data_IF_871430821690
#
_entry.id   IF_871430821690
#
_cell.length_a   1.000
_cell.length_b   1.000
_cell.length_c   1.000
_cell.angle_alpha   90.00
_cell.angle_beta   90.00
_cell.angle_gamma   90.00
#
_symmetry.space_group_name_H-M   'P 1'
#
loop_
_entity.id
_entity.type
_entity.pdbx_description
1 polymer ?
#
# COMPACT_ATOMS: atom_id res chain seq x y z
N UNK A 1 -10.28 33.82 -18.65
CA UNK A 1 -9.39 32.64 -19.52
C UNK A 1 -10.21 31.44 -18.30
N UNK A 2 -10.36 30.60 -19.09
CA UNK A 2 -11.24 29.02 -18.41
C UNK A 2 -10.30 28.99 -17.11
N UNK A 3 -10.48 28.25 -15.82
CA UNK A 3 -9.77 27.89 -15.01
C UNK A 3 -8.98 26.50 -15.71
N UNK A 4 -9.85 25.77 -16.39
CA UNK A 4 -9.53 24.34 -16.36
C UNK A 4 -8.40 24.92 -18.20
N UNK A 5 -8.42 25.54 -18.78
CA UNK A 5 -7.72 25.91 -19.89
C UNK A 5 -6.44 26.77 -19.45
N UNK A 6 -6.16 27.22 -18.63
CA UNK A 6 -4.97 27.69 -17.73
C UNK A 6 -4.21 26.90 -17.13
N UNK A 7 -4.97 25.81 -16.70
CA UNK A 7 -4.03 24.65 -16.20
C UNK A 7 -3.50 23.50 -17.10
N UNK A 8 -4.21 23.57 -18.56
CA UNK A 8 -3.65 22.82 -19.68
C UNK A 8 -2.58 23.64 -20.19
N UNK A 9 -2.70 24.72 -20.18
CA UNK A 9 -1.49 25.87 -21.18
C UNK A 9 -0.48 25.51 -19.79
N UNK A 10 -0.42 26.03 -18.39
CA UNK A 10 0.34 25.48 -17.33
C UNK A 10 1.36 23.93 -17.87
N UNK A 11 0.17 23.44 -17.71
CA UNK A 11 0.82 21.87 -17.58
C UNK A 11 1.74 21.40 -18.95
N UNK A 12 1.18 22.01 -20.16
CA UNK A 12 1.72 21.59 -21.69
C UNK A 12 2.89 22.48 -21.64
N UNK A 13 3.33 23.50 -21.47
CA UNK A 13 4.28 24.29 -21.10
C UNK A 13 5.57 23.68 -20.67
N UNK A 14 5.43 22.94 -19.15
CA UNK A 14 6.20 22.19 -18.63
C UNK A 14 6.09 20.64 -19.12
N UNK A 15 5.64 20.07 -20.36
CA UNK A 15 5.88 18.81 -20.61
C UNK A 15 5.20 17.75 -19.72
N UNK A 16 4.20 18.41 -19.50
CA UNK A 16 3.25 17.60 -19.26
C UNK A 16 1.93 17.06 -20.00
N UNK A 17 1.66 16.02 -20.35
CA UNK A 17 0.70 15.83 -21.68
C UNK A 17 -1.15 15.74 -20.66
N UNK A 18 -1.95 16.50 -21.54
CA UNK A 18 -3.37 16.46 -20.89
C UNK A 18 -3.83 15.94 -22.08
N UNK A 19 -5.37 15.38 -21.03
CA UNK A 19 -6.50 15.53 -22.23
C UNK A 19 -7.85 15.94 -21.63
N UNK A 20 -8.73 16.29 -21.69
CA UNK A 20 -10.06 16.14 -21.02
C UNK A 20 -10.85 15.37 -21.29
N UNK A 21 -11.67 14.45 -19.55
CA UNK A 21 -13.05 13.86 -19.93
C UNK A 21 -14.43 14.55 -19.95
N UNK A 22 -15.48 13.76 -20.24
CA UNK A 22 -16.54 14.20 -20.64
C UNK A 22 -17.18 15.06 -19.79
N UNK A 23 -16.60 14.87 -18.19
CA UNK A 23 -17.16 15.86 -16.94
C UNK A 23 -16.00 17.19 -17.11
N UNK A 24 -15.39 17.48 -18.16
CA UNK A 24 -14.39 19.07 -18.59
C UNK A 24 -14.04 18.70 -17.26
N UNK A 25 -13.00 17.60 -16.42
CA UNK A 25 -11.90 17.81 -16.00
C UNK A 25 -10.43 17.09 -16.65
N UNK A 26 -9.65 17.33 -16.05
CA UNK A 26 -8.39 17.08 -16.86
C UNK A 26 -7.58 15.46 -16.33
N UNK A 27 -7.21 14.49 -17.40
CA UNK A 27 -6.66 13.96 -16.85
C UNK A 27 -4.79 14.05 -17.59
N UNK A 28 -4.04 13.89 -16.41
CA UNK A 28 -2.97 14.21 -17.09
C UNK A 28 -1.54 12.69 -16.70
N UNK A 29 -0.62 12.99 -17.88
CA UNK A 29 0.02 12.02 -17.99
C UNK A 29 1.34 11.73 -16.74
N UNK A 30 1.16 12.65 -16.37
CA UNK A 30 2.56 12.80 -15.09
C UNK A 30 2.23 13.73 -14.55
N UNK A 31 2.66 13.89 -12.90
CA UNK A 31 3.00 15.01 -12.52
C UNK A 31 4.00 14.88 -11.22
N UNK A 32 4.98 15.86 -11.91
CA UNK A 32 6.56 15.85 -10.95
C UNK A 32 6.47 17.99 -11.22
N UNK A 33 7.40 18.15 -10.35
CA UNK A 33 8.10 19.33 -10.43
C UNK A 33 8.80 19.58 -11.67
N UNK A 34 8.82 20.91 -12.20
CA UNK A 34 9.52 21.57 -13.69
C UNK A 34 10.91 21.34 -13.20
N UNK A 35 12.08 20.85 -14.62
CA UNK A 35 13.10 20.51 -14.39
C UNK A 35 14.02 21.90 -13.53
N UNK A 36 14.86 21.76 -12.66
CA UNK A 36 15.93 22.88 -11.75
C UNK A 36 14.89 23.82 -11.35
N UNK A 37 13.27 23.53 -10.90
CA UNK A 37 12.92 25.02 -9.89
C UNK A 37 11.46 24.14 -9.71
N UNK A 38 10.43 24.87 -8.86
CA UNK A 38 9.34 24.44 -8.34
C UNK A 38 8.19 25.11 -8.95
N UNK A 39 6.99 24.72 -9.08
CA UNK A 39 5.53 25.54 -9.19
C UNK A 39 5.46 26.71 -9.09
N UNK A 40 6.02 26.74 -7.51
CA UNK A 40 5.93 28.07 -6.18
C UNK A 40 6.85 28.85 -6.56
N UNK A 41 8.11 28.05 -7.20
CA UNK A 41 9.19 29.59 -7.57
C UNK A 41 8.74 29.91 -8.90
N UNK A 42 7.70 29.57 -9.48
CA UNK A 42 7.61 30.13 -10.64
C UNK A 42 6.35 30.84 -10.47
N UNK A 43 5.09 30.84 -9.26
CA UNK A 43 4.37 31.87 -8.70
C UNK A 43 3.20 31.67 -9.10
N UNK A 44 3.20 29.89 -9.29
CA UNK A 44 1.97 29.20 -9.68
C UNK A 44 1.47 28.59 -8.36
N UNK A 45 0.54 28.46 -7.97
CA UNK A 45 -0.18 27.99 -6.89
C UNK A 45 -0.30 26.54 -7.29
N UNK A 46 0.22 25.63 -6.42
CA UNK A 46 0.32 24.10 -7.09
C UNK A 46 -1.21 23.72 -6.87
N UNK A 47 -1.89 23.90 -5.80
CA UNK A 47 -3.75 23.36 -5.71
C UNK A 47 -4.40 23.87 -6.10
N UNK A 48 -4.27 24.90 -6.61
CA UNK A 48 -4.82 25.79 -7.76
C UNK A 48 -4.79 25.04 -8.90
N UNK A 49 -3.33 25.07 -9.39
CA UNK A 49 -3.31 24.55 -10.80
C UNK A 49 -3.53 22.65 -11.19
N UNK A 50 -3.76 21.79 -9.84
CA UNK A 50 -4.89 20.69 -9.64
C UNK A 50 -6.00 20.10 -9.08
N UNK A 51 -6.52 21.46 -8.79
CA UNK A 51 -7.78 21.38 -8.29
C UNK A 51 -9.14 20.66 -9.34
N UNK A 52 -8.42 20.89 -10.81
CA UNK A 52 -9.46 20.34 -11.75
C UNK A 52 -9.09 19.30 -12.29
N UNK A 53 -8.03 18.55 -11.99
CA UNK A 53 -7.15 17.04 -12.53
C UNK A 53 -8.21 16.26 -11.79
N UNK A 54 -8.70 15.18 -12.68
CA UNK A 54 -9.38 14.20 -12.01
C UNK A 54 -8.67 12.67 -11.88
N UNK A 55 -7.70 12.68 -12.68
CA UNK A 55 -7.19 11.56 -12.67
C UNK A 55 -5.07 11.82 -13.41
N UNK A 56 -4.64 11.12 -12.68
CA UNK A 56 -3.12 11.05 -13.35
C UNK A 56 -2.76 9.67 -14.35
N UNK A 57 -2.65 9.42 -15.87
CA UNK A 57 -2.55 8.04 -15.57
C UNK A 57 -1.23 7.34 -15.73
N UNK A 58 -0.13 7.88 -15.12
CA UNK A 58 1.32 7.43 -15.07
C UNK A 58 1.53 7.65 -13.35
N UNK A 59 2.61 8.77 -13.34
CA UNK A 59 2.95 8.82 -12.01
C UNK A 59 2.85 10.14 -11.42
N UNK A 60 2.60 10.11 -10.22
CA UNK A 60 2.02 11.78 -9.18
C UNK A 60 2.87 11.78 -8.37
N UNK A 61 4.14 12.30 -8.81
CA UNK A 61 5.73 12.58 -7.54
C UNK A 61 5.15 13.86 -6.74
N UNK A 62 5.34 13.68 -5.52
CA UNK A 62 5.37 14.89 -4.66
C UNK A 62 6.30 15.56 -4.17
N UNK A 63 7.74 15.35 -4.96
CA UNK A 63 8.88 15.65 -4.57
C UNK A 63 8.71 17.01 -5.10
N UNK A 64 9.36 17.79 -3.67
CA UNK A 64 9.54 19.74 -3.96
C UNK A 64 7.99 20.17 -3.77
N UNK A 65 7.23 19.51 -4.15
CA UNK A 65 5.54 19.87 -3.98
C UNK A 65 4.88 20.70 -2.87
N UNK A 66 3.88 21.08 -2.90
CA UNK A 66 3.87 22.17 -1.56
C UNK A 66 2.69 21.94 -1.67
N UNK A 67 1.89 20.79 -2.31
CA UNK A 67 0.47 20.00 -2.43
C UNK A 67 0.04 20.03 -0.95
N UNK A 68 -0.87 20.90 -0.28
CA UNK A 68 -1.36 20.40 0.90
C UNK A 68 -3.05 19.46 0.60
N UNK A 69 -3.19 19.11 -0.52
CA UNK A 69 -4.67 18.71 -0.74
C UNK A 69 -4.28 17.18 -2.29
N UNK A 70 -4.42 16.72 -2.04
CA UNK A 70 -4.67 15.44 -3.33
C UNK A 70 -5.89 14.91 -4.04
N UNK A 71 -6.73 15.70 -4.71
CA UNK A 71 -7.98 16.17 -5.52
C UNK A 71 -8.37 14.92 -6.64
N UNK A 72 -7.07 14.33 -6.85
CA UNK A 72 -7.59 13.18 -8.25
C UNK A 72 -8.24 12.04 -7.65
N UNK A 73 -9.37 11.57 -8.52
CA UNK A 73 -10.21 10.34 -8.18
C UNK A 73 -9.24 9.23 -8.72
N UNK A 74 -8.37 8.96 -9.14
CA UNK A 74 -7.47 7.53 -9.85
C UNK A 74 -6.15 8.35 -9.94
N UNK A 75 -4.90 7.48 -9.70
CA UNK A 75 -3.78 7.51 -10.08
C UNK A 75 -3.15 6.03 -10.25
N UNK A 76 -2.28 5.48 -11.20
CA UNK A 76 -1.55 4.70 -11.68
C UNK A 76 -0.82 4.60 -10.13
N UNK A 77 0.04 5.38 -10.66
CA UNK A 77 1.16 5.25 -9.12
C UNK A 77 0.91 6.71 -8.00
N UNK A 78 1.51 6.91 -6.95
CA UNK A 78 1.24 8.18 -6.25
C UNK A 78 2.63 7.78 -5.34
N UNK A 79 4.03 8.35 -5.56
CA UNK A 79 4.73 8.94 -4.75
C UNK A 79 4.84 9.91 -3.95
N UNK A 80 4.77 9.58 -2.24
CA UNK A 80 4.61 10.28 -1.62
C UNK A 80 6.35 10.75 -1.07
N UNK A 81 7.27 12.06 -1.30
CA UNK A 81 8.10 12.23 -0.56
C UNK A 81 8.10 12.21 1.20
N UNK A 82 8.44 12.20 1.84
CA UNK A 82 8.84 12.58 3.52
C UNK A 82 8.29 13.79 3.58
N UNK A 83 9.04 15.25 3.04
CA UNK A 83 8.96 16.08 2.62
C UNK A 83 7.07 16.95 2.61
N UNK A 84 6.21 15.93 2.10
CA UNK A 84 4.83 16.34 1.54
C UNK A 84 4.25 16.53 2.35
N UNK A 85 3.64 17.59 1.98
CA UNK A 85 2.55 18.37 3.13
C UNK A 85 1.39 18.04 3.10
N UNK A 86 0.81 17.02 1.78
CA UNK A 86 -0.66 16.51 1.68
C UNK A 86 -0.57 15.57 3.06
N UNK A 87 -1.85 16.32 3.70
CA UNK A 87 -2.06 15.29 4.92
C UNK A 87 -3.97 14.76 4.51
N UNK A 88 -4.51 15.05 3.24
CA UNK A 88 -5.88 14.25 2.60
C UNK A 88 -5.64 14.13 1.83
N UNK A 89 -6.82 13.15 1.09
CA UNK A 89 -7.38 12.67 0.07
C UNK A 89 -8.49 12.22 -0.17
N UNK A 90 -9.13 12.96 -0.42
CA UNK A 90 -10.71 13.21 0.28
C UNK A 90 -11.10 12.13 -1.36
N UNK A 91 -10.77 12.30 -2.42
CA UNK A 91 -11.33 11.66 -3.58
C UNK A 91 -11.24 10.67 -4.44
N UNK A 92 -9.42 10.17 -3.47
CA UNK A 92 -9.10 9.10 -4.36
C UNK A 92 -9.88 7.53 -3.97
N UNK A 93 -10.12 7.26 -5.26
CA UNK A 93 -10.65 6.15 -5.16
C UNK A 93 -9.98 4.62 -5.29
N UNK A 94 -9.14 5.17 -6.59
CA UNK A 94 -8.21 4.16 -7.28
C UNK A 94 -6.67 4.62 -7.32
N UNK A 95 -6.18 3.51 -6.88
CA UNK A 95 -4.37 3.83 -7.16
C UNK A 95 -4.02 2.24 -7.39
N UNK A 96 -2.67 2.24 -8.23
CA UNK A 96 -2.60 1.08 -8.49
C UNK A 96 -1.22 1.28 -8.09
N UNK A 97 0.08 1.82 -7.40
CA UNK A 97 0.88 1.63 -6.77
C UNK A 97 0.66 3.41 -5.82
N UNK A 98 0.67 2.77 -4.47
CA UNK A 98 1.11 3.94 -3.30
C UNK A 98 2.00 3.77 -2.79
N UNK A 99 2.71 5.02 -2.88
CA UNK A 99 3.77 5.10 -2.26
C UNK A 99 3.70 5.74 -0.66
N UNK A 100 3.08 5.54 0.35
CA UNK A 100 2.73 6.55 1.69
C UNK A 100 3.50 7.28 2.01
N UNK A 101 3.65 8.95 1.92
CA UNK A 101 4.51 9.43 3.18
C UNK A 101 4.36 9.35 4.28
N UNK A 102 4.98 9.80 4.91
CA UNK A 102 4.88 10.06 6.61
C UNK A 102 4.29 11.07 7.29
N UNK A 103 3.92 12.04 6.37
CA UNK A 103 2.84 13.07 7.04
C UNK A 103 1.38 12.36 6.81
N UNK A 104 1.18 11.72 5.80
CA UNK A 104 0.13 11.23 5.59
C UNK A 104 -0.66 10.75 7.07
N UNK A 105 -1.65 11.02 7.43
CA UNK A 105 -2.01 10.67 8.88
C UNK A 105 -3.18 9.76 8.69
N UNK A 106 -4.32 9.88 7.41
CA UNK A 106 -5.51 8.78 7.18
C UNK A 106 -5.54 8.74 5.37
N UNK A 107 -5.37 7.28 5.43
CA UNK A 107 -5.58 6.86 4.34
C UNK A 107 -7.24 7.71 3.43
N UNK A 108 -7.14 7.76 2.33
CA UNK A 108 -8.55 8.05 1.35
C UNK A 108 -8.89 6.21 1.71
N UNK A 109 -10.54 6.53 1.35
CA UNK A 109 -11.62 5.49 1.42
C UNK A 109 -11.53 4.38 0.35
N UNK A 110 -10.35 4.10 0.00
CA UNK A 110 -9.92 2.99 -1.22
C UNK A 110 -10.48 1.98 -0.17
N UNK A 111 -11.21 1.31 -1.77
CA UNK A 111 -11.39 -0.38 -1.31
C UNK A 111 -10.57 -1.57 -1.77
N UNK A 112 -9.55 -1.31 -2.74
CA UNK A 112 -9.14 -1.85 -3.53
C UNK A 112 -7.36 -1.30 -4.00
N UNK A 113 -6.41 -1.75 -3.53
CA UNK A 113 -5.16 -1.21 -4.14
C UNK A 113 -4.59 -2.05 -4.77
N UNK A 114 -3.78 -2.27 -5.95
CA UNK A 114 -3.09 -2.70 -6.35
C UNK A 114 -1.63 -3.33 -5.70
N UNK A 115 -0.62 -2.20 -5.11
CA UNK A 115 -0.11 -2.18 -4.50
C UNK A 115 -0.23 -0.83 -3.51
N UNK A 116 0.52 -0.86 -1.68
CA UNK A 116 0.66 0.06 -1.07
C UNK A 116 1.85 -0.12 -0.51
N UNK A 117 2.70 0.84 -0.16
CA UNK A 117 3.89 0.55 1.01
C UNK A 117 3.96 2.18 2.14
N UNK A 118 3.87 1.74 2.93
CA UNK A 118 3.74 2.55 3.79
C UNK A 118 4.92 2.24 4.88
N UNK A 119 6.02 2.61 4.40
CA UNK A 119 6.98 2.52 5.66
C UNK A 119 7.79 4.27 6.45
N UNK A 120 7.58 3.55 7.48
CA UNK A 120 7.68 5.01 8.59
C UNK A 120 6.28 5.69 8.49
N UNK A 121 5.58 5.10 7.95
CA UNK A 121 3.60 6.24 7.89
C UNK A 121 3.32 6.43 9.75
N UNK A 122 2.39 7.14 9.43
CA UNK A 122 1.77 7.79 10.90
C UNK A 122 0.77 7.05 10.59
N UNK A 123 -0.10 6.14 9.44
CA UNK A 123 -1.15 5.83 9.02
C UNK A 123 -1.48 4.88 10.20
N UNK A 124 -2.61 4.79 11.14
CA UNK A 124 -2.87 3.41 11.75
C UNK A 124 -3.98 2.86 11.83
N UNK A 125 -4.95 2.59 9.95
CA UNK A 125 -6.12 2.25 10.31
C UNK A 125 -5.84 2.11 8.74
N UNK A 126 -6.61 1.19 7.80
CA UNK A 126 -7.05 0.74 6.62
C UNK A 126 -8.62 0.40 6.60
N UNK A 127 -10.02 1.30 6.99
CA UNK A 127 -10.38 1.02 7.88
C UNK A 127 -11.86 0.75 6.05
N UNK A 128 -11.23 0.60 5.40
CA UNK A 128 -12.05 0.09 4.08
C UNK A 128 -11.48 -0.36 2.95
N UNK A 129 -10.08 -0.73 2.91
CA UNK A 129 -9.28 -1.47 1.89
C UNK A 129 -9.40 -2.89 2.27
N UNK A 130 -10.00 -3.69 1.58
CA UNK A 130 -10.89 -5.02 1.58
C UNK A 130 -9.96 -6.16 0.37
N UNK A 131 -9.35 -5.39 -0.38
CA UNK A 131 -8.59 -6.41 -1.50
C UNK A 131 -7.26 -5.29 -1.40
N UNK A 132 -6.00 -6.19 -1.81
CA UNK A 132 -5.06 -5.61 -1.88
C UNK A 132 -4.23 -6.64 -2.44
N UNK A 133 -2.96 -6.16 -3.90
CA UNK A 133 -1.89 -7.63 -4.39
C UNK A 133 -1.06 -7.10 -3.82
N UNK A 134 -0.94 -6.44 -3.31
CA UNK A 134 0.29 -5.87 -2.21
C UNK A 134 0.13 -5.16 -0.78
N UNK A 135 0.52 -5.59 0.12
CA UNK A 135 0.24 -4.40 1.73
C UNK A 135 1.98 -4.67 2.00
N UNK A 136 2.59 -3.50 2.13
CA UNK A 136 4.11 -3.90 3.20
C UNK A 136 3.74 -2.41 4.09
N UNK A 137 3.63 -2.37 4.83
CA UNK A 137 4.12 -1.32 6.28
C UNK A 137 5.15 -2.15 7.08
N UNK A 138 6.15 -1.11 7.40
CA UNK A 138 7.57 -1.42 7.85
C UNK A 138 7.60 -0.24 8.83
N UNK A 139 8.18 -0.08 10.08
CA UNK A 139 8.45 0.80 11.02
C UNK A 139 6.93 1.78 11.36
N UNK A 140 6.17 1.43 10.84
CA UNK A 140 4.65 2.33 10.60
C UNK A 140 3.53 2.20 11.62
N UNK A 141 2.49 3.15 11.64
CA UNK A 141 1.41 3.20 13.12
C UNK A 141 0.61 2.36 12.99
N UNK A 142 0.68 1.74 11.93
CA UNK A 142 -0.67 0.66 11.82
C UNK A 142 -0.78 -0.04 12.08
N UNK A 143 -2.09 -0.04 13.23
CA UNK A 143 -2.09 -0.73 14.48
C UNK A 143 -3.48 -2.08 13.85
N UNK A 144 -4.35 -1.50 12.80
CA UNK A 144 -5.66 -2.32 12.72
C UNK A 144 -6.23 -2.40 11.13
N UNK A 145 -6.26 -3.45 10.64
CA UNK A 145 -6.80 -3.29 8.73
C UNK A 145 -7.98 -4.70 8.80
N UNK A 146 -8.92 -3.56 9.41
CA UNK A 146 -10.98 -4.50 10.25
C UNK A 146 -10.99 -5.40 8.97
N UNK A 147 -11.28 -4.57 7.57
CA UNK A 147 -11.85 -5.44 6.43
C UNK A 147 -11.21 -5.80 5.69
N UNK A 148 -9.96 -6.18 5.66
CA UNK A 148 -9.16 -6.48 4.39
C UNK A 148 -9.36 -8.31 4.58
N UNK A 149 -9.90 -8.83 3.04
CA UNK A 149 -10.56 -10.02 2.74
C UNK A 149 -9.15 -10.85 2.36
N UNK A 150 -8.51 -10.32 1.42
CA UNK A 150 -7.75 -11.09 0.36
C UNK A 150 -6.45 -9.84 -0.23
N UNK A 151 -5.73 -11.10 0.25
CA UNK A 151 -4.17 -9.73 -0.34
C UNK A 151 -3.28 -11.31 -1.18
N UNK A 152 -2.37 -10.62 -1.88
CA UNK A 152 -1.42 -11.49 -2.24
C UNK A 152 -0.75 -11.81 -1.41
N UNK A 153 0.29 -10.65 -1.40
CA UNK A 153 1.30 -10.61 -0.67
C UNK A 153 1.10 -9.30 0.84
N UNK A 154 1.69 -9.63 1.92
CA UNK A 154 1.45 -9.08 2.89
C UNK A 154 2.74 -9.71 3.80
N UNK A 155 3.30 -7.60 4.04
CA UNK A 155 4.44 -8.05 4.57
C UNK A 155 4.31 -6.73 5.75
N UNK A 156 4.12 -7.22 7.27
CA UNK A 156 4.44 -6.12 8.13
C UNK A 156 5.60 -6.48 9.10
N UNK A 157 6.03 -5.49 8.99
CA UNK A 157 7.71 -5.76 10.13
C UNK A 157 7.46 -4.33 11.05
N UNK A 158 7.79 -4.32 12.17
CA UNK A 158 7.40 -3.50 13.28
C UNK A 158 6.39 -2.29 13.70
N UNK A 159 5.39 -3.42 13.42
CA UNK A 159 4.15 -2.14 13.17
C UNK A 159 3.22 -2.73 14.70
N UNK A 160 2.41 -1.90 15.34
CA UNK A 160 1.82 -2.13 16.25
C UNK A 160 0.21 -2.79 16.12
N UNK A 161 0.31 -3.64 14.89
CA UNK A 161 -1.03 -4.76 14.40
C UNK A 161 -0.99 -5.92 15.63
N UNK A 162 -2.74 -5.34 15.92
CA UNK A 162 -3.32 -5.94 16.68
C UNK A 162 -4.02 -7.05 16.34
N UNK A 163 -4.43 -6.60 15.53
CA UNK A 163 -5.69 -8.02 15.23
C UNK A 163 -5.66 -7.73 13.45
N UNK A 164 -6.11 -8.59 13.26
CA UNK A 164 -6.27 -9.23 11.32
C UNK A 164 -7.67 -9.59 11.41
N UNK A 165 -8.67 -9.04 11.29
CA UNK A 165 -9.44 -9.73 11.43
C UNK A 165 -10.76 -10.35 10.47
N UNK A 166 -10.38 -9.86 9.33
CA UNK A 166 -11.31 -10.33 7.96
C UNK A 166 -10.72 -11.29 7.07
N UNK A 167 -9.21 -11.18 7.75
CA UNK A 167 -8.06 -12.04 6.32
C UNK A 167 -9.13 -13.24 6.18
N UNK A 168 -9.08 -13.57 4.87
CA UNK A 168 -9.53 -14.64 4.14
C UNK A 168 -8.27 -15.82 3.90
N UNK A 169 -7.76 -15.31 2.82
CA UNK A 169 -6.87 -15.40 1.71
C UNK A 169 -5.75 -14.81 1.74
N UNK A 170 -4.01 -15.26 1.80
CA UNK A 170 -3.07 -14.62 1.55
C UNK A 170 -2.03 -15.65 0.86
N UNK A 171 -1.43 -14.98 -0.23
CA UNK A 171 -0.78 -15.95 -0.92
C UNK A 171 0.36 -15.64 -0.32
N UNK A 172 0.95 -15.04 0.44
CA UNK A 172 2.57 -14.53 1.07
C UNK A 172 1.95 -14.05 2.12
N UNK A 173 2.02 -14.63 3.53
CA UNK A 173 1.88 -13.64 4.94
C UNK A 173 3.40 -13.47 5.45
N UNK A 174 3.72 -12.30 5.79
CA UNK A 174 4.98 -12.19 6.37
C UNK A 174 4.51 -11.17 7.36
N UNK A 175 4.76 -11.23 9.17
CA UNK A 175 4.76 -10.66 10.31
C UNK A 175 5.92 -10.98 10.74
N UNK A 176 5.90 -9.95 11.24
CA UNK A 176 7.40 -9.77 12.52
C UNK A 176 7.92 -9.28 13.39
N UNK A 177 8.77 -8.77 14.35
CA UNK A 177 9.44 -7.92 14.71
C UNK A 177 10.53 -8.14 14.98
N UNK A 178 11.59 -7.09 14.82
CA UNK A 178 13.09 -7.69 14.40
C UNK A 178 13.81 -7.46 15.98
N UNK A 179 12.71 -6.85 16.76
CA UNK A 179 13.49 -6.83 18.52
C UNK A 179 12.28 -7.83 19.18
N UNK A 180 12.93 -9.20 19.53
CA UNK A 180 12.26 -10.02 19.93
C UNK A 180 12.42 -9.64 21.28
N UNK A 181 12.31 -8.96 21.88
CA UNK A 181 11.87 -8.75 23.09
C UNK A 181 10.40 -7.39 23.14
N UNK A 182 10.30 -7.09 21.70
CA UNK A 182 8.91 -6.37 21.52
C UNK A 182 8.03 -6.89 20.37
N UNK A 183 7.59 -7.92 20.96
CA UNK A 183 6.59 -8.91 20.00
C UNK A 183 5.54 -8.17 19.29
N UNK A 184 4.63 -8.49 18.41
CA UNK A 184 3.79 -8.27 17.70
C UNK A 184 2.90 -9.35 18.69
N UNK A 185 1.18 -8.22 18.97
CA UNK A 185 0.31 -8.69 19.89
C UNK A 185 -0.79 -9.01 18.96
N UNK A 186 -0.54 -9.89 17.79
CA UNK A 186 -1.17 -10.35 17.27
C UNK A 186 -1.25 -11.72 18.09
N UNK A 187 -2.35 -12.19 18.37
CA UNK A 187 -3.32 -13.45 19.34
C UNK A 187 -3.61 -14.43 18.18
N UNK A 188 -4.54 -13.91 17.29
CA UNK A 188 -5.25 -14.64 16.26
C UNK A 188 -5.43 -14.14 15.21
N UNK A 189 -5.18 -15.22 14.26
CA UNK A 189 -5.70 -14.96 12.62
C UNK A 189 -7.11 -15.93 12.57
N UNK A 190 -7.74 -14.88 12.65
CA UNK A 190 -8.91 -15.82 12.89
C UNK A 190 -9.88 -16.06 12.14
N UNK A 191 -9.64 -15.89 10.94
CA UNK A 191 -10.88 -15.91 9.42
C UNK A 191 -9.63 -16.47 8.43
N UNK A 192 -8.41 -16.58 8.50
CA UNK A 192 -7.70 -16.67 7.87
C UNK A 192 -7.89 -18.45 7.66
N UNK A 193 -8.05 -18.97 5.62
CA UNK A 193 -8.62 -19.71 5.36
C UNK A 193 -7.56 -20.76 4.79
N UNK A 194 -6.79 -19.87 4.00
CA UNK A 194 -5.86 -20.13 2.67
C UNK A 194 -4.66 -18.97 2.79
N UNK A 195 -3.11 -19.78 3.20
CA UNK A 195 -1.88 -18.63 2.74
C UNK A 195 -1.42 -20.01 2.09
N UNK A 196 -0.40 -19.63 0.83
CA UNK A 196 0.50 -20.41 0.48
C UNK A 196 1.78 -20.38 1.18
N UNK A 197 2.37 -19.19 1.76
CA UNK A 197 3.43 -19.01 2.74
C UNK A 197 2.77 -18.14 4.11
N UNK A 198 3.13 -18.85 5.25
CA UNK A 198 3.19 -18.18 6.21
C UNK A 198 4.62 -17.91 7.03
N UNK A 199 5.05 -17.42 7.09
CA UNK A 199 5.84 -16.68 8.01
C UNK A 199 5.77 -15.74 9.16
N UNK A 200 5.93 -16.06 10.37
CA UNK A 200 5.82 -15.33 11.40
C UNK A 200 6.69 -15.34 12.27
N UNK A 201 7.55 -14.39 12.95
CA UNK A 201 8.31 -13.88 14.34
C UNK A 201 8.27 -12.96 15.21
N UNK A 202 8.27 -13.39 16.07
CA UNK A 202 8.44 -12.69 17.56
C UNK A 202 7.03 -12.08 17.49
N UNK A 203 6.14 -12.76 17.40
CA UNK A 203 5.26 -12.32 17.86
C UNK A 203 3.71 -13.36 19.13
N UNK A 204 2.77 -12.58 19.57
CA UNK A 204 2.32 -13.68 20.52
C UNK A 204 0.84 -14.10 19.88
N UNK A 205 1.56 -14.73 18.33
CA UNK A 205 0.36 -15.21 17.68
C UNK A 205 -0.36 -16.85 18.53
N UNK A 206 -1.37 -17.02 18.79
CA UNK A 206 -1.15 -19.00 19.51
C UNK A 206 -2.25 -19.05 18.82
N UNK A 207 -2.89 -18.73 17.75
CA UNK A 207 -3.94 -20.04 16.97
C UNK A 207 -4.06 -19.51 15.57
N UNK A 208 -4.76 -19.94 14.34
CA UNK A 208 -4.78 -20.34 13.85
C UNK A 208 -5.99 -20.91 13.10
N UNK A 209 -7.26 -20.57 13.82
CA UNK A 209 -8.43 -21.52 13.95
C UNK A 209 -9.11 -22.04 12.76
N UNK A 210 -9.48 -21.21 11.72
CA UNK A 210 -9.96 -21.37 10.31
C UNK A 210 -9.21 -21.80 9.23
N UNK A 211 -7.60 -22.30 9.83
CA UNK A 211 -6.86 -22.39 8.58
C UNK A 211 -7.16 -23.68 7.76
N UNK A 212 -7.08 -23.84 6.57
CA UNK A 212 -7.43 -25.48 6.16
C UNK A 212 -6.55 -25.97 5.09
N UNK A 213 -5.81 -24.49 4.33
CA UNK A 213 -5.31 -24.65 3.26
C UNK A 213 -3.89 -23.90 3.53
N UNK A 214 -2.29 -24.95 3.66
CA UNK A 214 -1.07 -24.09 3.61
C UNK A 214 -0.06 -24.81 2.70
N UNK A 215 0.96 -24.13 2.25
CA UNK A 215 2.28 -25.25 1.39
C UNK A 215 3.17 -25.21 2.72
N UNK A 216 3.25 -23.69 3.06
CA UNK A 216 4.88 -23.68 3.69
C UNK A 216 4.07 -22.95 5.08
N UNK A 217 4.16 -23.39 6.50
CA UNK A 217 4.30 -22.56 7.99
C UNK A 217 6.08 -22.03 8.18
N UNK A 218 5.95 -21.13 8.58
CA UNK A 218 7.53 -21.29 9.46
C UNK A 218 7.02 -19.97 10.85
N UNK A 219 7.13 -20.34 11.99
CA UNK A 219 6.83 -19.96 13.43
C UNK A 219 8.22 -19.77 14.10
N UNK A 220 8.35 -18.62 14.31
CA UNK A 220 9.98 -18.12 15.45
C UNK A 220 9.55 -17.41 16.38
N UNK A 221 9.81 -17.66 17.41
CA UNK A 221 9.08 -16.98 18.99
C UNK A 221 8.16 -16.46 19.12
N UNK A 222 7.30 -17.78 18.91
CA UNK A 222 5.68 -17.50 18.97
C UNK A 222 5.10 -18.25 19.70
N UNK A 223 3.50 -18.10 20.26
CA UNK A 223 2.65 -18.64 21.27
C UNK A 223 2.22 -19.76 20.74
N UNK A 224 2.35 -20.33 19.39
CA UNK A 224 1.12 -21.42 19.22
C UNK A 224 2.27 -22.52 18.98
N UNK A 225 1.33 -23.86 19.49
CA UNK A 225 1.20 -25.20 20.39
C UNK A 225 1.18 -25.84 19.80
N UNK A 226 -0.11 -25.89 18.96
CA UNK A 226 -0.30 -26.93 17.70
C UNK A 226 -0.95 -26.03 16.37
N UNK A 227 -0.60 -26.71 15.19
CA UNK A 227 -0.58 -26.41 13.89
C UNK A 227 -1.72 -27.57 13.54
N UNK A 228 -2.78 -27.84 13.00
CA UNK A 228 -3.87 -29.17 12.77
C UNK A 228 -3.08 -29.66 12.10
N UNK A 229 -2.81 -30.77 12.37
CA UNK A 229 -2.39 -32.23 11.62
C UNK A 229 -2.58 -32.41 10.14
N UNK A 230 -3.98 -31.86 10.04
CA UNK A 230 -4.75 -31.98 8.27
C UNK A 230 -4.32 -30.95 8.08
N UNK A 231 -2.90 -30.57 8.22
CA UNK A 231 -2.72 -29.35 6.86
C UNK A 231 -1.91 -30.07 6.36
N UNK A 232 -1.52 -30.41 4.74
CA UNK A 232 -0.59 -30.95 4.38
C UNK A 232 1.03 -30.00 3.97
N UNK A 233 1.19 -29.31 4.64
CA UNK A 233 2.25 -28.10 4.63
C UNK A 233 3.43 -28.50 5.45
N UNK A 234 4.48 -28.18 4.94
CA UNK A 234 6.24 -27.78 5.91
C UNK A 234 5.50 -26.95 7.03
N UNK A 235 5.66 -27.22 8.06
CA UNK A 235 5.63 -26.49 9.44
C UNK A 235 7.00 -26.82 9.98
N UNK A 236 7.82 -25.81 10.38
CA UNK A 236 8.84 -25.32 10.80
C UNK A 236 8.53 -24.05 11.97
N UNK A 237 8.04 -24.67 13.08
CA UNK A 237 8.29 -24.13 14.66
C UNK A 237 9.60 -23.90 14.92
N UNK A 238 10.05 -22.67 15.82
CA UNK A 238 11.23 -23.23 16.51
C UNK A 238 11.26 -21.63 17.40
N UNK A 239 11.78 -21.92 18.20
CA UNK A 239 11.92 -20.86 19.67
C UNK A 239 12.44 -19.94 19.69
N UNK A 240 13.33 -19.47 18.61
CA UNK A 240 14.27 -18.00 18.29
C UNK A 240 14.34 -18.53 16.80
N UNK A 241 14.92 -17.46 16.39
CA UNK A 241 15.55 -16.64 14.94
C UNK A 241 16.86 -15.78 15.12
N UNK A 242 17.97 -16.40 14.38
CA UNK A 242 18.95 -15.46 14.43
C UNK A 242 18.30 -14.10 13.33
N UNK A 243 19.23 -13.36 13.40
CA UNK A 243 18.91 -11.72 12.76
C UNK A 243 19.29 -11.68 11.33
N UNK A 244 20.38 -13.04 11.55
CA UNK A 244 20.85 -13.11 9.58
C UNK A 244 19.52 -14.20 8.77
N UNK A 245 19.14 -15.05 9.69
CA UNK A 245 18.03 -16.06 9.06
C UNK A 245 16.72 -15.30 8.83
N UNK A 246 16.52 -14.04 9.69
CA UNK A 246 15.32 -13.16 9.55
C UNK A 246 15.42 -12.29 8.76
N UNK A 247 16.96 -11.80 8.41
CA UNK A 247 17.35 -10.92 7.27
C UNK A 247 17.30 -11.63 5.99
N UNK A 248 17.75 -12.98 5.67
CA UNK A 248 17.39 -13.56 4.37
C UNK A 248 15.88 -14.24 4.14
N UNK A 249 15.25 -14.02 5.39
CA UNK A 249 13.91 -14.42 4.70
C UNK A 249 13.10 -12.97 4.33
N UNK A 250 13.50 -11.62 4.73
CA UNK A 250 13.18 -10.54 4.40
C UNK A 250 14.12 -9.70 3.18
N UNK A 251 14.79 -10.01 2.61
CA UNK A 251 15.38 -9.68 1.48
C UNK A 251 14.92 -10.62 0.30
N UNK A 252 14.76 -11.94 0.58
CA UNK A 252 13.98 -12.85 0.07
C UNK A 252 12.25 -12.12 -0.55
N UNK A 253 11.88 -11.77 -0.05
CA UNK A 253 10.63 -11.37 0.04
C UNK A 253 10.32 -10.19 -1.00
N UNK A 254 11.45 -8.96 -0.36
CA UNK A 254 11.80 -8.01 -0.80
C UNK A 254 12.11 -7.95 -2.29
N UNK A 255 13.13 -8.80 -2.64
CA UNK A 255 13.77 -9.21 -3.66
C UNK A 255 12.38 -9.60 -4.89
N UNK A 256 11.88 -10.49 -4.46
CA UNK A 256 10.48 -10.73 -5.16
C UNK A 256 9.65 -9.26 -5.53
N UNK A 257 9.56 -8.42 -4.81
CA UNK A 257 8.71 -7.59 -5.04
C UNK A 257 9.52 -6.16 -5.94
N UNK A 258 10.49 -6.18 -6.25
CA UNK A 258 11.33 -5.58 -7.53
C UNK A 258 11.33 -6.11 -8.47
N UNK A 259 10.92 -7.64 -8.44
CA UNK A 259 10.96 -7.95 -9.97
C UNK A 259 10.08 -8.60 -10.65
N UNK A 260 8.61 -8.70 -9.89
CA UNK A 260 7.40 -9.24 -10.31
C UNK A 260 6.26 -8.57 -10.80
N UNK A 261 6.47 -7.41 -9.82
CA UNK A 261 5.19 -6.35 -9.01
C UNK A 261 4.26 -5.83 -10.59
N UNK A 262 5.84 -5.27 -11.80
CA UNK A 262 5.29 -4.14 -12.34
C UNK A 262 4.26 -4.50 -13.61
N UNK A 263 4.41 -6.00 -13.45
CA UNK A 263 3.56 -6.40 -14.97
C UNK A 263 2.04 -6.62 -14.27
N UNK A 264 2.03 -6.83 -12.64
CA UNK A 264 0.48 -7.23 -12.79
C UNK A 264 0.09 -6.51 -11.98
N UNK A 265 0.43 -5.01 -11.80
CA UNK A 265 -0.30 -4.14 -10.94
C UNK A 265 -1.24 -3.49 -12.39
N UNK A 266 -0.22 -3.62 -13.92
CA UNK A 266 -1.02 -2.95 -14.40
C UNK A 266 -2.24 -3.26 -15.15
N UNK A 267 -2.19 -4.29 -15.00
CA UNK A 267 -3.92 -5.03 -15.32
C UNK A 267 -4.96 -5.26 -14.71
N UNK A 268 -5.09 -5.46 -12.92
CA UNK A 268 -5.95 -4.62 -12.26
C UNK A 268 -6.49 -3.06 -12.20
N UNK A 269 -5.42 -2.10 -12.60
CA UNK A 269 -5.38 -0.82 -13.00
C UNK A 269 -6.52 -0.80 -14.57
N UNK A 270 -6.09 -1.09 -14.95
CA UNK A 270 -6.92 -1.43 -16.55
C UNK A 270 -8.59 -1.90 -15.94
N UNK A 271 -9.18 -2.41 -15.80
CA UNK A 271 -10.30 -3.32 -15.20
C UNK A 271 -10.78 -1.84 -14.31
N UNK A 272 -9.89 -1.04 -12.64
CA UNK A 272 -10.73 -0.51 -12.36
C UNK A 272 -11.32 0.72 -13.21
N UNK A 273 -9.96 1.24 -14.04
CA UNK A 273 -9.82 2.54 -15.23
C UNK A 273 -11.28 2.39 -16.00
N UNK A 274 -11.64 1.11 -16.72
CA UNK A 274 -12.57 0.68 -17.31
C UNK A 274 -13.87 1.23 -16.57
N UNK A 275 -13.99 0.71 -15.86
CA UNK A 275 -15.21 0.80 -14.87
C UNK A 275 -15.59 1.97 -14.31
N UNK A 276 -14.48 2.58 -14.28
CA UNK A 276 -14.87 3.91 -14.13
C UNK A 276 -15.12 5.00 -15.01
N UNK A 277 -14.65 4.47 -16.45
CA UNK A 277 -15.00 5.32 -17.33
C UNK A 277 -16.07 4.72 -17.99
N UNK A 278 -16.97 3.73 -17.37
CA UNK A 278 -18.07 3.20 -17.76
C UNK A 278 -18.47 2.54 -19.32
N UNK A 279 -17.13 1.68 -19.67
CA UNK A 279 -16.76 0.73 -20.61
C UNK A 279 -17.36 -0.72 -20.05
#
# INVERSE_FOLDING_TARGET
MNEVQWAIDIFNKYGIETTVNGDNMIVISNYCQPKGTTFEELGINEDELIKNVAACSGKFETRKSKLTTFPLVACQEIIMDNNCEITQMPNLKAVGRFFVGENLKKLPKLKAVGSISMENSKVKSLPKLKDAGILIAQNSQLSDIPVLENVARMCIVDCPLSEIKSLKTAQDLFICSTNENEKIDIKVIKNLVEVDKLFVANSTLKSLPSLKKANKIALFNCEVKNIKSSLNAEVDIQTSISDEKLAEKFDSFTDWYNSEMFTKSLGILSDIVNQIQGK
#
